data_IF_265778657525
#
_entry.id   IF_265778657525
#
_cell.length_a   1.000
_cell.length_b   1.000
_cell.length_c   1.000
_cell.angle_alpha   90.00
_cell.angle_beta   90.00
_cell.angle_gamma   90.00
#
_symmetry.space_group_name_H-M   'P 1'
#
loop_
_entity.id
_entity.type
_entity.pdbx_description
1 polymer ?
#
# COMPACT_ATOMS: atom_id res chain seq x y z
N UNK A 1 -27.34 -18.63 -2.79
CA UNK A 1 -26.61 -19.10 -1.95
C UNK A 1 -25.37 -18.41 -0.88
N UNK A 2 -25.59 -18.25 0.61
CA UNK A 2 -24.81 -17.10 1.22
C UNK A 2 -23.41 -17.65 1.23
N UNK A 3 -22.53 -17.40 0.78
CA UNK A 3 -20.96 -17.60 0.76
C UNK A 3 -20.47 -17.96 2.73
N UNK A 4 -20.19 -19.93 2.37
CA UNK A 4 -19.72 -19.69 3.57
C UNK A 4 -18.86 -19.18 4.80
N UNK A 5 -18.13 -18.51 3.46
CA UNK A 5 -16.77 -17.42 3.93
C UNK A 5 -16.76 -16.31 4.31
N UNK A 6 -18.26 -15.46 4.13
CA UNK A 6 -18.32 -14.36 4.43
C UNK A 6 -18.92 -14.03 5.55
N UNK A 7 -18.17 -13.14 5.93
CA UNK A 7 -18.17 -12.08 7.59
C UNK A 7 -19.25 -10.94 7.56
N UNK A 8 -19.79 -11.24 7.68
CA UNK A 8 -20.67 -9.47 7.75
C UNK A 8 -19.86 -8.89 8.17
N UNK A 9 -20.18 -7.61 7.92
CA UNK A 9 -19.62 -6.03 8.43
C UNK A 9 -17.99 -6.19 8.27
N UNK A 10 -17.42 -6.95 8.52
CA UNK A 10 -16.10 -6.99 8.52
C UNK A 10 -15.53 -6.46 7.08
N UNK A 11 -16.16 -6.28 6.32
CA UNK A 11 -15.54 -5.25 5.36
C UNK A 11 -15.80 -4.15 5.13
N UNK A 12 -16.81 -3.93 6.00
CA UNK A 12 -17.23 -2.59 6.21
C UNK A 12 -16.35 -1.50 7.33
N UNK A 13 -15.67 -2.68 8.54
CA UNK A 13 -14.89 -2.27 9.48
C UNK A 13 -13.76 -2.12 8.44
N UNK A 14 -13.14 -2.75 7.45
CA UNK A 14 -12.08 -2.80 6.80
C UNK A 14 -11.83 -0.81 5.99
N UNK A 15 -13.09 -1.20 5.14
CA UNK A 15 -13.28 0.01 4.36
C UNK A 15 -13.18 1.32 5.54
N UNK A 16 -13.83 1.47 6.45
CA UNK A 16 -13.58 1.99 7.32
C UNK A 16 -12.06 2.47 7.81
N UNK A 17 -11.37 1.72 8.18
CA UNK A 17 -10.01 1.92 8.26
C UNK A 17 -9.10 2.11 7.41
N UNK A 18 -9.70 1.47 6.34
CA UNK A 18 -8.36 2.33 5.13
C UNK A 18 -9.25 4.14 4.86
N UNK A 19 -10.29 4.26 4.92
CA UNK A 19 -10.21 5.17 4.34
C UNK A 19 -9.41 6.66 5.83
N UNK A 20 -9.48 5.96 7.10
CA UNK A 20 -9.13 6.90 8.15
C UNK A 20 -7.24 6.67 7.88
N UNK A 21 -7.11 5.50 7.12
CA UNK A 21 -5.71 5.64 6.90
C UNK A 21 -5.13 6.74 5.37
N UNK A 22 -6.05 6.85 4.71
CA UNK A 22 -6.04 7.53 3.18
C UNK A 22 -5.85 8.96 4.12
N UNK A 23 -6.98 9.03 5.25
CA UNK A 23 -7.25 10.95 5.57
C UNK A 23 -5.82 11.00 6.78
N UNK A 24 -5.59 10.42 7.31
CA UNK A 24 -3.75 10.42 7.70
C UNK A 24 -2.71 10.99 6.95
N UNK A 25 -2.94 10.39 5.62
CA UNK A 25 -1.66 10.51 4.52
C UNK A 25 -1.95 11.64 4.07
N UNK A 26 -3.19 12.21 3.67
CA UNK A 26 -3.32 13.41 3.23
C UNK A 26 -3.11 14.70 4.12
N UNK A 27 -3.50 14.69 5.44
CA UNK A 27 -3.10 15.65 6.62
C UNK A 27 -1.43 15.07 6.90
N UNK A 28 -1.01 14.71 6.98
CA UNK A 28 0.42 14.20 7.31
C UNK A 28 1.02 14.97 6.19
N UNK A 29 0.84 14.89 4.56
CA UNK A 29 1.37 15.90 4.02
C UNK A 29 1.34 16.71 3.68
N UNK A 30 -0.28 17.45 4.03
CA UNK A 30 -0.53 18.70 4.65
C UNK A 30 0.41 19.37 5.81
N UNK A 31 0.78 18.17 6.10
CA UNK A 31 1.35 18.95 7.66
C UNK A 31 2.94 19.33 6.85
N UNK A 32 3.71 18.05 6.20
CA UNK A 32 4.86 18.36 5.58
C UNK A 32 5.19 19.67 4.56
N UNK A 33 4.00 19.98 4.11
CA UNK A 33 3.66 21.36 3.36
C UNK A 33 3.23 22.44 3.50
N UNK A 34 3.45 22.58 4.75
CA UNK A 34 2.73 23.59 5.55
C UNK A 34 1.27 24.35 5.26
N UNK A 35 0.62 23.87 4.62
CA UNK A 35 -0.68 23.61 4.27
C UNK A 35 -1.86 23.65 5.60
N UNK A 36 -2.81 24.40 5.48
CA UNK A 36 -4.00 24.11 6.73
C UNK A 36 -4.68 22.93 6.85
N UNK A 37 -4.89 22.41 8.05
CA UNK A 37 -5.09 21.04 8.23
C UNK A 37 -6.06 21.08 9.49
N UNK A 38 -6.88 20.14 9.27
CA UNK A 38 -7.34 19.89 10.71
C UNK A 38 -6.63 19.35 11.76
N UNK A 39 -6.99 19.79 12.98
CA UNK A 39 -6.69 18.96 14.59
C UNK A 39 -6.35 17.67 14.27
N UNK A 40 -5.27 17.51 14.97
CA UNK A 40 -5.03 15.67 15.19
C UNK A 40 -5.89 15.18 16.01
N UNK A 41 -6.55 14.18 15.60
CA UNK A 41 -7.59 13.33 16.44
C UNK A 41 -6.83 12.00 16.77
N UNK A 42 -5.81 11.77 18.23
CA UNK A 42 -5.06 10.92 17.95
C UNK A 42 -5.62 8.92 18.00
N UNK A 43 -6.01 9.40 18.55
CA UNK A 43 -7.05 7.47 18.62
C UNK A 43 -7.64 7.31 17.33
N UNK A 44 -7.79 8.43 15.88
CA UNK A 44 -8.19 7.61 14.97
C UNK A 44 -7.30 7.67 13.42
N UNK A 45 -6.40 8.55 14.05
CA UNK A 45 -4.96 7.87 12.86
C UNK A 45 -3.47 7.53 13.46
N UNK A 46 -3.15 6.98 14.86
CA UNK A 46 -2.34 6.20 14.89
C UNK A 46 -2.89 4.36 15.37
N UNK A 47 -4.02 4.10 15.20
CA UNK A 47 -4.73 2.80 15.72
C UNK A 47 -5.48 2.32 14.07
N UNK A 48 -5.66 3.40 12.94
CA UNK A 48 -6.41 2.93 12.25
C UNK A 48 -5.62 1.96 11.09
N UNK A 49 -3.92 2.06 10.92
CA UNK A 49 -3.18 1.16 10.40
C UNK A 49 -2.87 -0.08 11.27
N UNK A 50 -2.77 -0.02 12.60
CA UNK A 50 -2.82 -1.81 13.21
C UNK A 50 -4.09 -2.38 13.01
N UNK A 51 -5.29 -1.26 13.28
CA UNK A 51 -6.77 -2.13 12.96
C UNK A 51 -7.08 -2.59 11.88
N UNK A 52 -6.43 -1.84 10.95
CA UNK A 52 -6.39 -2.50 9.24
C UNK A 52 -6.06 -3.71 9.11
N UNK A 53 -4.42 -4.04 9.89
CA UNK A 53 -3.46 -5.06 9.84
C UNK A 53 -4.65 -5.98 10.39
N UNK A 54 -4.74 -6.15 11.60
CA UNK A 54 -5.63 -7.15 12.62
C UNK A 54 -7.03 -7.56 12.26
N UNK A 55 -7.46 -6.78 11.54
CA UNK A 55 -8.78 -7.15 10.34
C UNK A 55 -8.55 -8.26 9.34
N UNK A 56 -6.98 -7.62 8.80
CA UNK A 56 -6.94 -8.25 7.59
C UNK A 56 -6.61 -9.55 7.80
N UNK A 57 -5.63 -9.86 9.23
CA UNK A 57 -4.91 -11.46 9.51
C UNK A 57 -5.94 -12.06 9.98
N UNK A 58 -6.94 -11.40 10.86
CA UNK A 58 -8.11 -12.29 11.14
C UNK A 58 -9.28 -12.83 10.24
N UNK A 59 -9.16 -12.30 8.99
CA UNK A 59 -9.79 -12.86 7.98
C UNK A 59 -8.93 -14.00 7.66
N UNK A 60 -7.80 -13.14 6.78
CA UNK A 60 -7.09 -14.40 6.39
C UNK A 60 -6.77 -15.59 7.37
N UNK A 61 -6.48 -15.83 8.61
CA UNK A 61 -6.46 -17.06 9.17
C UNK A 61 -7.76 -17.66 9.18
N UNK A 62 -8.94 -17.22 9.87
CA UNK A 62 -10.56 -17.11 9.65
C UNK A 62 -10.50 -18.44 8.74
N UNK A 63 -10.20 -17.96 7.35
CA UNK A 63 -10.64 -18.48 6.03
C UNK A 63 -9.69 -19.68 5.54
N UNK A 64 -8.29 -19.88 6.59
CA UNK A 64 -7.55 -20.94 6.31
C UNK A 64 -8.01 -22.08 7.11
N UNK A 65 -8.30 -21.76 8.52
CA UNK A 65 -8.84 -22.26 9.62
C UNK A 65 -9.95 -22.97 8.93
N UNK A 66 -11.01 -22.52 8.48
CA UNK A 66 -12.20 -23.25 7.72
C UNK A 66 -11.88 -23.87 6.27
N UNK A 67 -11.12 -23.95 5.99
CA UNK A 67 -10.40 -24.73 4.62
C UNK A 67 -10.00 -25.65 5.32
N UNK A 68 -9.07 -25.86 6.00
CA UNK A 68 -8.48 -26.97 6.81
C UNK A 68 -9.78 -27.89 7.68
N UNK A 69 -10.40 -27.40 8.06
CA UNK A 69 -11.59 -27.88 8.83
C UNK A 69 -12.12 -28.74 7.81
N UNK A 70 -12.04 -28.18 6.62
CA UNK A 70 -12.92 -28.97 5.19
C UNK A 70 -11.92 -30.24 4.49
N UNK A 71 -10.72 -29.87 4.77
CA UNK A 71 -9.52 -30.10 3.38
C UNK A 71 -8.50 -31.18 4.16
N UNK A 72 -8.63 -30.69 6.04
CA UNK A 72 -7.46 -31.71 6.64
C UNK A 72 -6.26 -30.98 5.98
N UNK A 73 -6.39 -30.10 4.91
CA UNK A 73 -4.71 -29.17 4.56
C UNK A 73 -5.13 -27.83 4.54
N UNK A 74 -3.76 -26.95 4.29
CA UNK A 74 -4.10 -25.43 3.76
C UNK A 74 -3.07 -25.58 2.41
N UNK A 75 -3.43 -24.50 1.77
CA UNK A 75 -3.16 -24.78 0.67
C UNK A 75 -2.41 -23.16 0.57
N UNK A 76 -0.88 -23.26 0.95
CA UNK A 76 -0.34 -21.73 1.47
C UNK A 76 0.23 -21.55 -0.43
N UNK A 77 0.56 -22.42 -1.24
CA UNK A 77 0.81 -21.50 -2.47
C UNK A 77 -0.18 -21.16 -3.15
N UNK A 78 -1.58 -21.53 -2.85
CA UNK A 78 -2.54 -21.46 -3.38
C UNK A 78 -3.06 -19.70 -2.99
N UNK A 79 -3.01 -19.56 -1.83
CA UNK A 79 -3.07 -18.36 -1.39
C UNK A 79 -2.27 -17.33 -1.43
N UNK A 80 -0.96 -17.86 -1.70
CA UNK A 80 -0.03 -16.79 -2.15
C UNK A 80 -0.19 -16.20 -3.29
N UNK A 81 -0.30 -17.37 -4.39
CA UNK A 81 -0.55 -16.77 -5.57
C UNK A 81 -2.04 -16.23 -5.66
N UNK A 82 -3.31 -16.32 -5.52
CA UNK A 82 -3.69 -15.94 -5.53
C UNK A 82 -3.35 -14.22 -5.10
N UNK A 83 -3.16 -14.09 -3.98
CA UNK A 83 -2.70 -12.98 -2.92
C UNK A 83 -2.02 -12.07 -4.30
N UNK A 84 -0.70 -12.59 -4.67
CA UNK A 84 0.15 -11.61 -5.43
C UNK A 84 -0.48 -11.48 -7.10
N UNK A 85 -1.30 -12.17 -7.57
CA UNK A 85 -2.28 -11.77 -8.79
C UNK A 85 -3.10 -10.71 -8.63
N UNK A 86 -3.60 -10.53 -6.79
CA UNK A 86 -4.79 -9.05 -7.05
C UNK A 86 -3.73 -8.52 -7.35
N UNK A 87 -2.66 -8.36 -5.79
CA UNK A 87 -1.79 -7.06 -5.92
C UNK A 87 -0.68 -6.65 -6.67
N UNK A 88 -0.33 -7.65 -7.70
CA UNK A 88 0.50 -6.86 -8.64
C UNK A 88 -0.11 -6.04 -10.19
N UNK A 89 -1.33 -6.29 -10.25
CA UNK A 89 -1.31 -5.06 -11.03
C UNK A 89 -1.40 -4.00 -11.28
N UNK A 90 -1.98 -3.75 -9.46
CA UNK A 90 -1.81 -2.54 -8.89
C UNK A 90 -0.63 -2.06 -8.80
N UNK A 91 -0.26 -2.91 -7.82
CA UNK A 91 1.49 -2.55 -7.72
C UNK A 91 2.32 -1.58 -8.86
N UNK A 92 2.02 -2.52 -10.23
CA UNK A 92 2.75 -2.48 -11.26
C UNK A 92 2.03 -1.25 -12.09
N UNK A 93 1.07 -0.59 -11.53
CA UNK A 93 0.63 0.17 -12.69
C UNK A 93 0.72 1.78 -11.56
N UNK A 94 1.03 1.67 -10.38
CA UNK A 94 1.41 2.75 -9.63
C UNK A 94 2.94 3.12 -9.32
N UNK A 95 3.64 2.19 -9.83
CA UNK A 95 5.30 1.85 -10.05
C UNK A 95 5.58 2.61 -11.44
N UNK A 96 4.48 2.18 -12.29
CA UNK A 96 4.65 2.90 -14.15
C UNK A 96 4.19 4.18 -14.21
N UNK A 97 3.17 4.62 -13.36
CA UNK A 97 2.69 6.01 -13.06
C UNK A 97 3.91 6.75 -12.16
N UNK A 98 4.59 6.41 -10.84
CA UNK A 98 5.34 6.97 -10.84
C UNK A 98 6.75 7.37 -11.23
N UNK A 99 7.36 6.43 -12.06
CA UNK A 99 8.01 6.84 -13.21
C UNK A 99 7.90 7.46 -14.10
N UNK A 100 6.58 7.80 -14.61
CA UNK A 100 6.41 7.98 -15.93
C UNK A 100 6.47 9.50 -15.66
N UNK A 101 5.63 10.05 -14.13
CA UNK A 101 5.67 11.43 -13.54
C UNK A 101 7.07 11.59 -13.15
N UNK A 102 7.92 10.82 -12.33
CA UNK A 102 9.24 11.23 -11.81
C UNK A 102 10.36 11.71 -13.26
N UNK A 103 9.71 11.04 -14.88
CA UNK A 103 10.47 10.90 -15.51
C UNK A 103 11.06 11.87 -16.68
N UNK A 104 8.89 11.92 -16.40
CA UNK A 104 9.03 12.77 -17.86
C UNK A 104 8.07 13.64 -17.53
N UNK A 105 6.86 13.62 -16.77
CA UNK A 105 6.12 15.09 -16.57
C UNK A 105 6.57 15.97 -15.40
N UNK A 106 7.55 15.71 -14.37
CA UNK A 106 8.57 16.61 -13.48
C UNK A 106 9.28 17.66 -14.40
N UNK A 107 10.79 17.00 -15.07
CA UNK A 107 11.41 17.86 -16.14
C UNK A 107 10.50 18.81 -16.99
N UNK A 108 9.39 18.01 -17.66
CA UNK A 108 8.57 19.06 -18.74
C UNK A 108 8.18 20.34 -17.74
N UNK A 109 7.72 20.40 -16.56
CA UNK A 109 6.84 21.56 -16.09
C UNK A 109 8.27 22.40 -15.54
N UNK A 110 9.83 21.96 -15.93
CA UNK A 110 11.17 22.87 -15.69
C UNK A 110 11.28 22.64 -14.30
N UNK A 111 10.82 21.43 -13.38
CA UNK A 111 11.05 21.49 -12.16
C UNK A 111 12.24 20.47 -12.02
N UNK A 112 13.39 20.82 -11.04
CA UNK A 112 14.88 20.45 -11.00
C UNK A 112 14.28 18.62 -10.11
N UNK A 113 14.82 17.99 -11.17
CA UNK A 113 15.05 16.27 -10.68
C UNK A 113 16.11 16.11 -10.07
N UNK A 114 16.36 15.92 -8.78
CA UNK A 114 17.37 15.13 -8.15
C UNK A 114 17.26 13.64 -7.83
N UNK A 115 17.87 12.77 -9.33
CA UNK A 115 17.43 11.71 -9.41
C UNK A 115 18.89 11.50 -9.71
N UNK A 116 19.90 10.83 -8.55
CA UNK A 116 21.04 10.67 -8.50
C UNK A 116 21.47 8.71 -8.69
N UNK A 117 20.16 8.30 -9.57
CA UNK A 117 20.25 6.95 -9.63
C UNK A 117 20.06 7.24 -11.04
N UNK A 118 20.17 6.05 -12.51
CA UNK A 118 19.87 5.54 -13.36
C UNK A 118 18.52 5.15 -13.73
N UNK A 119 17.69 5.48 -14.34
CA UNK A 119 16.16 4.70 -14.25
C UNK A 119 16.26 3.11 -14.73
N UNK A 120 17.16 2.71 -15.19
CA UNK A 120 17.35 1.37 -15.48
C UNK A 120 17.47 0.38 -13.73
N UNK A 121 18.17 1.26 -12.99
CA UNK A 121 18.09 0.44 -11.30
C UNK A 121 16.78 0.81 -10.71
N UNK A 122 16.05 2.09 -11.12
CA UNK A 122 14.63 2.11 -10.65
C UNK A 122 13.88 1.08 -11.33
N UNK A 123 13.54 0.90 -12.13
CA UNK A 123 12.78 -0.51 -12.98
C UNK A 123 12.89 -1.41 -12.48
N UNK A 124 14.43 -2.25 -12.66
CA UNK A 124 14.87 -3.34 -12.21
C UNK A 124 15.12 -3.93 -10.30
N UNK A 125 15.13 -2.65 -9.87
CA UNK A 125 14.23 -3.18 -8.10
C UNK A 125 12.52 -3.18 -7.94
N UNK A 126 12.10 -2.41 -8.69
CA UNK A 126 10.76 -2.25 -8.58
C UNK A 126 9.57 -3.49 -9.22
N UNK A 127 10.64 -4.05 -9.98
CA UNK A 127 10.17 -5.16 -10.78
C UNK A 127 10.39 -6.35 -10.29
N UNK A 128 11.44 -6.13 -9.43
CA UNK A 128 11.67 -7.40 -8.56
C UNK A 128 10.90 -7.23 -6.97
N UNK A 129 10.14 -6.46 -7.10
CA UNK A 129 9.45 -5.92 -5.14
C UNK A 129 10.71 -5.56 -4.73
N UNK A 130 11.57 -4.97 -4.84
CA UNK A 130 12.66 -4.29 -4.17
C UNK A 130 12.75 -2.73 -3.40
N UNK A 131 11.65 -2.39 -3.63
CA UNK A 131 11.49 -0.94 -3.56
C UNK A 131 12.50 -0.39 -2.17
N UNK A 132 12.14 -0.86 -1.10
CA UNK A 132 12.88 -0.95 0.09
C UNK A 132 14.41 -0.85 0.20
N UNK A 133 14.69 -1.74 -0.54
CA UNK A 133 16.20 -1.81 -1.14
C UNK A 133 16.41 -0.52 -1.50
N UNK A 134 15.69 -0.23 -2.59
CA UNK A 134 15.97 0.89 -4.08
C UNK A 134 16.22 2.15 -2.81
N UNK A 135 14.96 2.50 -1.55
CA UNK A 135 15.15 3.63 -0.78
C UNK A 135 16.17 3.58 -0.01
N UNK A 136 16.74 2.34 0.40
CA UNK A 136 17.99 2.49 1.38
C UNK A 136 19.44 2.49 0.34
N UNK A 137 19.23 1.91 -0.78
CA UNK A 137 20.11 2.58 -1.90
C UNK A 137 20.69 4.13 -1.96
N UNK A 138 19.06 4.57 -2.57
CA UNK A 138 19.30 6.01 -3.30
C UNK A 138 18.04 7.15 -2.47
N UNK A 139 18.15 8.03 -2.55
CA UNK A 139 17.29 9.22 -2.11
C UNK A 139 16.84 9.20 -2.95
N UNK A 140 15.56 8.35 -3.11
CA UNK A 140 13.84 8.43 -4.29
C UNK A 140 13.51 10.00 -3.54
N UNK A 141 13.23 10.77 -4.71
CA UNK A 141 12.32 12.03 -4.62
C UNK A 141 10.78 11.61 -4.19
N UNK A 142 10.75 12.28 -2.62
CA UNK A 142 9.44 12.22 -2.64
C UNK A 142 9.30 13.90 -3.29
N UNK A 143 7.79 14.00 -3.08
CA UNK A 143 7.54 15.46 -3.92
C UNK A 143 7.11 15.96 -2.39
N UNK A 144 8.00 15.88 -1.90
CA UNK A 144 7.41 16.52 0.08
C UNK A 144 9.12 16.52 0.27
N UNK A 145 9.83 16.58 -0.05
CA UNK A 145 11.59 17.34 0.47
C UNK A 145 11.15 18.76 0.51
N UNK A 146 10.66 18.90 1.64
CA UNK A 146 11.54 20.16 2.45
C UNK A 146 12.50 20.09 3.40
#
# INVERSE_FOLDING_TARGET
MKDKNYIYGLNTLRFLAAFFIIAMHIQNNQTVMGLPHLPELAFLYKGAVSFFFTLSGFLITFIRVKEYDKTGSINIKKFVGNRFFRLAPLYYAIVMIGLIFYWFVVPSLGMETHNDYPLSKAVLLYLLFLPNLFNSLHQVGGALYV
#
